data_IF_165283430611
#
_entry.id   IF_165283430611
#
_cell.length_a   1.000
_cell.length_b   1.000
_cell.length_c   1.000
_cell.angle_alpha   90.00
_cell.angle_beta   90.00
_cell.angle_gamma   90.00
#
_symmetry.space_group_name_H-M   'P 1'
#
loop_
_entity.id
_entity.type
_entity.pdbx_description
1 polymer ?
#
# COMPACT_ATOMS: atom_id res chain seq x y z
N UNK A 1 20.44 0.28 8.11
CA UNK A 1 21.27 -1.05 7.86
C UNK A 1 22.73 0.08 7.22
N UNK A 2 22.97 1.22 6.76
CA UNK A 2 24.10 1.85 6.44
C UNK A 2 24.67 1.78 7.89
N UNK A 3 23.79 2.32 9.16
CA UNK A 3 24.72 2.54 10.34
C UNK A 3 25.34 1.56 11.29
N UNK A 4 24.90 0.63 10.66
CA UNK A 4 24.74 -0.99 11.64
C UNK A 4 26.46 -1.49 11.12
N UNK A 5 27.81 -2.16 11.66
CA UNK A 5 28.24 -3.12 10.72
C UNK A 5 28.02 -4.72 11.70
N UNK A 6 28.72 -5.22 10.96
CA UNK A 6 28.67 -7.16 11.06
C UNK A 6 29.28 -7.25 12.14
N UNK A 7 30.31 -6.32 12.64
CA UNK A 7 31.20 -6.35 14.16
C UNK A 7 30.09 -6.17 15.11
N UNK A 8 29.39 -4.57 14.98
CA UNK A 8 28.74 -4.15 16.04
C UNK A 8 27.84 -4.95 16.16
N UNK A 9 27.03 -5.97 15.30
CA UNK A 9 26.16 -7.16 15.29
C UNK A 9 26.70 -8.09 16.28
N UNK A 10 28.11 -8.61 15.91
CA UNK A 10 29.00 -9.44 16.35
C UNK A 10 29.54 -9.01 17.95
N UNK A 11 29.24 -7.77 18.60
CA UNK A 11 29.04 -7.25 19.97
C UNK A 11 28.14 -7.04 20.53
N UNK A 12 27.28 -6.98 19.77
CA UNK A 12 25.70 -6.87 20.82
C UNK A 12 25.20 -7.76 20.81
N UNK A 13 25.37 -8.73 19.87
CA UNK A 13 24.83 -10.62 20.18
C UNK A 13 25.39 -11.23 20.94
N UNK A 14 26.83 -11.25 21.48
CA UNK A 14 28.13 -12.11 22.15
C UNK A 14 28.16 -13.00 20.99
N UNK A 15 27.85 -13.01 19.70
CA UNK A 15 28.61 -14.24 19.20
C UNK A 15 29.77 -13.77 18.57
N UNK A 16 30.88 -14.45 17.92
CA UNK A 16 32.17 -14.27 17.20
C UNK A 16 32.01 -14.05 16.14
N UNK A 17 32.51 -12.99 15.44
CA UNK A 17 32.39 -12.52 13.75
C UNK A 17 32.32 -13.46 12.52
N UNK A 18 33.70 -14.19 13.25
CA UNK A 18 33.77 -15.86 12.14
C UNK A 18 32.61 -16.37 12.35
N UNK A 19 32.11 -16.83 13.14
CA UNK A 19 30.87 -17.52 13.59
C UNK A 19 29.58 -17.27 12.52
N UNK A 20 29.68 -15.51 12.87
CA UNK A 20 28.29 -14.77 12.13
C UNK A 20 28.50 -14.95 10.36
N UNK A 21 29.74 -14.48 9.99
CA UNK A 21 30.11 -15.09 8.63
C UNK A 21 30.05 -16.45 8.23
N UNK A 22 29.85 -17.49 8.69
CA UNK A 22 29.93 -18.75 8.68
C UNK A 22 28.79 -19.07 7.47
N UNK A 23 27.45 -18.38 8.64
CA UNK A 23 26.30 -18.45 8.08
C UNK A 23 25.83 -17.51 7.05
N UNK A 24 25.92 -16.50 7.18
CA UNK A 24 25.70 -15.52 6.78
C UNK A 24 26.82 -14.33 6.23
N UNK A 25 27.40 -15.03 4.78
CA UNK A 25 28.31 -14.09 3.81
C UNK A 25 28.49 -12.84 3.93
N UNK A 26 27.18 -12.15 4.21
CA UNK A 26 26.92 -10.67 3.91
C UNK A 26 25.79 -9.72 4.98
N UNK A 27 25.87 -8.71 5.52
CA UNK A 27 24.65 -8.16 5.99
C UNK A 27 23.67 -8.26 5.50
N UNK A 28 23.79 -8.25 4.14
CA UNK A 28 22.59 -8.11 3.64
C UNK A 28 21.82 -9.79 3.38
N UNK A 29 22.40 -10.36 3.39
CA UNK A 29 22.43 -12.10 3.73
C UNK A 29 21.37 -12.56 5.22
N UNK A 30 22.21 -11.78 6.14
CA UNK A 30 21.18 -11.63 7.23
C UNK A 30 20.50 -10.88 7.79
N UNK A 31 20.22 -9.74 7.22
CA UNK A 31 18.49 -9.16 7.04
C UNK A 31 17.61 -9.65 6.45
N UNK A 32 18.12 -10.60 4.73
CA UNK A 32 17.24 -11.36 4.21
C UNK A 32 16.53 -12.51 5.02
N UNK A 33 17.54 -12.90 5.97
CA UNK A 33 16.65 -14.19 6.97
C UNK A 33 15.82 -13.35 8.22
N UNK A 34 16.63 -12.41 8.08
CA UNK A 34 15.51 -11.62 9.21
C UNK A 34 13.95 -11.12 8.64
N UNK A 35 14.01 -10.34 7.81
CA UNK A 35 12.97 -9.70 6.82
C UNK A 35 12.02 -11.24 6.32
N UNK A 36 12.92 -12.52 6.11
CA UNK A 36 12.42 -13.57 5.36
C UNK A 36 10.99 -14.28 5.59
N UNK A 37 10.38 -14.06 7.16
CA UNK A 37 8.73 -14.45 7.55
C UNK A 37 7.71 -13.15 7.48
N UNK A 38 7.99 -12.03 7.46
CA UNK A 38 7.33 -11.05 7.32
C UNK A 38 7.17 -11.03 5.41
N UNK A 39 8.12 -11.17 5.12
CA UNK A 39 8.26 -10.80 3.17
C UNK A 39 7.81 -12.04 3.14
N UNK A 40 7.12 -13.33 3.27
CA UNK A 40 6.17 -14.30 2.90
C UNK A 40 4.95 -14.00 3.16
N UNK A 41 4.71 -13.31 4.21
CA UNK A 41 3.24 -13.64 5.08
C UNK A 41 2.76 -12.69 3.85
N UNK A 42 3.40 -11.19 3.79
CA UNK A 42 2.93 -10.07 2.72
C UNK A 42 2.76 -10.65 1.79
N UNK A 43 3.99 -11.23 0.84
CA UNK A 43 3.50 -11.96 -0.17
C UNK A 43 2.29 -13.10 -0.68
N UNK A 44 2.23 -13.75 0.57
CA UNK A 44 0.93 -14.67 0.25
C UNK A 44 -0.38 -13.89 1.08
N UNK A 45 -0.48 -12.95 1.26
CA UNK A 45 -1.91 -12.17 1.62
C UNK A 45 -1.80 -11.58 -0.68
N UNK A 46 -0.79 -11.27 -0.68
CA UNK A 46 -0.87 -10.28 -2.20
C UNK A 46 -1.53 -11.51 -3.22
N UNK A 47 -0.99 -12.54 -3.14
CA UNK A 47 -0.85 -13.87 -4.11
C UNK A 47 -2.59 -14.38 -3.65
N UNK A 48 -2.63 -14.57 -2.15
CA UNK A 48 -4.19 -14.94 -1.77
C UNK A 48 -5.32 -14.22 -2.17
N UNK A 49 -5.21 -12.90 -2.30
CA UNK A 49 -6.34 -11.80 -3.01
C UNK A 49 -6.16 -11.87 -4.56
N UNK A 50 -5.40 -12.36 -5.00
CA UNK A 50 -5.19 -12.75 -6.68
C UNK A 50 -5.26 -14.44 -7.68
N UNK A 51 -5.81 -15.06 -6.87
CA UNK A 51 -5.98 -15.86 -7.05
C UNK A 51 -7.59 -16.33 -8.06
N UNK A 52 -7.90 -17.06 -8.89
CA UNK A 52 -8.31 -16.59 -9.56
C UNK A 52 -9.90 -17.12 -9.26
N UNK A 53 -10.28 -17.54 -7.84
CA UNK A 53 -11.50 -18.02 -6.94
C UNK A 53 -11.64 -16.57 -6.24
N UNK A 54 -11.02 -15.78 -6.26
CA UNK A 54 -11.09 -14.82 -5.54
C UNK A 54 -11.43 -13.63 -6.43
N UNK A 55 -11.29 -13.67 -8.05
CA UNK A 55 -11.20 -12.60 -8.47
C UNK A 55 -13.15 -12.42 -9.41
N UNK A 56 -14.33 -12.66 -8.22
CA UNK A 56 -15.52 -12.54 -8.60
C UNK A 56 -15.97 -10.78 -7.99
N UNK A 57 -17.54 -10.44 -8.22
CA UNK A 57 -17.62 -9.59 -7.64
C UNK A 57 -18.52 -9.83 -6.30
N UNK A 58 -19.03 -11.14 -6.52
CA UNK A 58 -19.60 -11.69 -4.72
C UNK A 58 -18.50 -11.92 -3.68
N UNK A 59 -17.15 -11.90 -4.26
CA UNK A 59 -16.20 -11.96 -3.25
C UNK A 59 -15.85 -10.57 -3.12
N UNK A 60 -15.74 -9.89 -4.08
CA UNK A 60 -15.35 -8.70 -3.87
C UNK A 60 -16.21 -7.68 -2.83
N UNK A 61 -17.98 -7.88 -2.93
CA UNK A 61 -19.00 -7.44 -2.06
C UNK A 61 -18.68 -7.95 -0.80
N UNK A 62 -18.35 -8.96 -0.46
CA UNK A 62 -18.89 -10.28 0.37
C UNK A 62 -17.72 -9.00 2.12
N UNK A 63 -18.87 -9.00 3.11
CA UNK A 63 -18.42 -8.86 4.69
C UNK A 63 -17.78 -9.88 4.71
N UNK A 64 -17.65 -11.25 4.76
CA UNK A 64 -16.72 -12.43 5.08
C UNK A 64 -14.95 -12.13 4.60
N UNK A 65 -15.42 -12.02 3.29
CA UNK A 65 -14.22 -11.82 3.11
C UNK A 65 -12.92 -10.73 3.61
N UNK A 66 -13.94 -9.28 3.18
CA UNK A 66 -13.23 -8.29 3.78
C UNK A 66 -12.96 -8.39 5.29
N UNK A 67 -13.86 -9.40 6.05
CA UNK A 67 -13.44 -9.63 7.95
C UNK A 67 -11.80 -10.25 7.66
N UNK A 68 -12.19 -11.57 6.96
CA UNK A 68 -10.84 -12.35 7.04
C UNK A 68 -8.96 -11.49 6.16
N UNK A 69 -9.67 -10.59 5.46
CA UNK A 69 -8.36 -9.50 5.07
C UNK A 69 -8.16 -8.64 6.07
N UNK A 70 -8.94 -8.15 6.92
CA UNK A 70 -8.50 -7.31 8.44
C UNK A 70 -7.83 -8.03 9.41
N UNK A 71 -8.38 -9.20 9.84
CA UNK A 71 -7.49 -10.25 10.36
C UNK A 71 -6.08 -10.80 9.99
N UNK A 72 -5.44 -11.07 8.81
CA UNK A 72 -4.65 -11.31 7.73
C UNK A 72 -3.73 -10.42 8.10
N UNK A 73 -3.87 -9.34 7.80
CA UNK A 73 -3.40 -7.57 8.15
C UNK A 73 -3.13 -7.78 9.72
N UNK A 74 -3.71 -7.60 10.36
CA UNK A 74 -3.58 -7.72 11.94
C UNK A 74 -2.62 -8.61 12.72
N UNK A 75 -2.64 -9.96 11.38
CA UNK A 75 -1.62 -10.71 11.74
C UNK A 75 -0.28 -10.19 11.70
N UNK A 76 -0.13 -9.92 10.72
CA UNK A 76 1.15 -8.96 9.69
C UNK A 76 1.87 -8.26 10.54
N UNK A 77 0.73 -7.07 11.06
CA UNK A 77 1.06 -5.93 12.16
C UNK A 77 1.62 -6.58 13.71
N UNK A 78 0.82 -7.29 13.72
CA UNK A 78 0.98 -7.57 15.39
C UNK A 78 1.87 -8.99 15.70
N UNK A 79 2.33 -9.67 14.69
CA UNK A 79 3.66 -10.84 14.29
C UNK A 79 4.88 -9.98 14.50
N UNK A 80 5.20 -8.85 12.79
CA UNK A 80 5.99 -8.87 12.41
C UNK A 80 6.47 -7.33 12.31
N UNK A 81 5.51 -6.24 13.55
CA UNK A 81 6.10 -4.86 13.55
C UNK A 81 7.30 -4.31 13.60
N UNK A 82 8.45 -5.03 14.69
CA UNK A 82 9.81 -4.39 14.10
C UNK A 82 10.68 -5.03 13.02
N UNK A 83 9.79 -6.36 12.54
CA UNK A 83 10.34 -6.01 10.92
C UNK A 83 9.82 -5.07 9.58
N UNK A 84 8.77 -4.83 9.85
CA UNK A 84 7.80 -4.04 9.45
C UNK A 84 8.92 -2.19 9.71
N UNK A 85 8.71 -2.39 10.83
CA UNK A 85 9.67 -0.87 10.88
C UNK A 85 11.48 -0.70 10.27
N UNK A 86 11.92 -2.26 10.66
CA UNK A 86 13.27 -2.34 9.93
C UNK A 86 12.97 -2.26 8.23
N UNK A 87 11.58 -2.77 7.70
CA UNK A 87 11.86 -2.69 6.65
C UNK A 87 11.17 -1.20 5.91
N UNK A 88 10.62 -0.47 6.30
CA UNK A 88 10.42 0.78 5.87
C UNK A 88 11.44 1.94 6.29
N UNK A 89 11.56 1.75 7.16
CA UNK A 89 12.47 2.87 7.65
C UNK A 89 14.50 2.61 7.44
N UNK A 90 14.73 1.60 8.05
CA UNK A 90 16.19 1.04 7.85
C UNK A 90 16.97 0.11 7.09
N UNK A 91 16.38 0.03 5.90
CA UNK A 91 16.66 -0.73 4.48
C UNK A 91 17.83 0.35 3.76
N UNK A 92 18.23 1.62 4.07
CA UNK A 92 18.66 2.38 3.13
C UNK A 92 20.30 1.52 2.67
N UNK A 93 20.28 1.23 1.72
CA UNK A 93 22.05 0.90 1.22
C UNK A 93 21.59 -1.03 1.40
N UNK A 94 20.87 -1.15 1.50
CA UNK A 94 20.45 -2.52 1.28
C UNK A 94 19.60 -3.15 0.20
N UNK A 95 19.90 -4.44 -0.10
CA UNK A 95 18.47 -5.00 -1.70
C UNK A 95 17.39 -4.68 -1.27
N UNK A 96 16.69 -4.09 0.09
CA UNK A 96 15.94 -3.60 0.32
C UNK A 96 14.86 -2.36 0.33
N UNK A 97 16.01 -1.59 0.05
CA UNK A 97 15.67 -0.33 -0.26
C UNK A 97 14.62 -0.06 -1.11
N UNK A 98 14.71 -0.38 -1.81
CA UNK A 98 13.41 -0.40 -2.66
C UNK A 98 12.32 -0.90 -3.02
N UNK A 99 12.18 -1.89 -1.95
CA UNK A 99 10.94 -2.78 -1.40
C UNK A 99 9.71 -2.46 -1.92
N UNK A 100 9.15 -1.32 -0.93
CA UNK A 100 8.26 -0.78 -1.32
C UNK A 100 7.70 -0.26 -2.44
N UNK A 101 8.77 -0.01 -3.53
CA UNK A 101 8.46 0.43 -5.09
C UNK A 101 8.18 -1.05 -5.64
N UNK A 102 8.62 -1.70 -5.82
CA UNK A 102 8.52 -2.88 -6.38
C UNK A 102 7.13 -3.37 -6.13
N UNK A 103 6.80 -3.63 -4.24
CA UNK A 103 5.67 -3.94 -3.75
C UNK A 103 4.47 -3.31 -4.53
N UNK A 104 4.30 -1.82 -4.71
CA UNK A 104 3.47 -0.97 -4.95
C UNK A 104 3.67 -1.25 -7.13
N UNK A 105 4.54 -1.44 -7.43
CA UNK A 105 4.63 -1.95 -9.06
C UNK A 105 4.33 -3.57 -8.71
N UNK A 106 4.21 -4.28 -8.15
CA UNK A 106 3.70 -5.54 -8.22
C UNK A 106 1.95 -5.70 -7.95
N UNK A 107 1.62 -4.94 -6.96
CA UNK A 107 0.16 -4.50 -6.53
C UNK A 107 -0.76 -4.26 -7.58
N UNK A 108 -0.03 -3.35 -8.64
CA UNK A 108 -0.45 -2.39 -9.75
C UNK A 108 -0.97 -2.74 -10.94
N UNK A 109 0.35 -3.80 -11.43
CA UNK A 109 0.34 -4.91 -12.53
C UNK A 109 -0.94 -5.87 -12.38
N UNK A 110 -0.90 -6.28 -10.83
CA UNK A 110 -2.32 -7.34 -9.84
C UNK A 110 -3.29 -6.90 -10.58
N UNK A 111 -3.40 -5.45 -9.58
CA UNK A 111 -4.80 -4.32 -9.98
C UNK A 111 -5.06 -4.55 -11.83
N UNK A 112 -4.07 -4.01 -12.39
CA UNK A 112 -4.38 -3.81 -13.95
C UNK A 112 -5.54 -5.24 -14.47
N UNK A 113 -4.22 -6.90 -14.50
CA UNK A 113 -5.04 -7.63 -14.83
C UNK A 113 -6.65 -7.63 -13.96
N UNK A 114 -6.94 -7.17 -13.10
CA UNK A 114 -8.26 -7.52 -11.98
C UNK A 114 -9.25 -6.65 -12.43
N UNK A 115 -8.81 -5.82 -13.44
CA UNK A 115 -10.04 -4.76 -13.82
C UNK A 115 -10.07 -5.42 -15.50
N UNK A 116 -9.29 -5.83 -16.32
CA UNK A 116 -9.15 -6.86 -17.50
C UNK A 116 -10.20 -7.85 -17.39
N UNK A 117 -9.56 -8.70 -16.15
CA UNK A 117 -10.70 -10.41 -15.88
C UNK A 117 -12.21 -9.75 -15.60
N UNK A 118 -12.29 -8.39 -14.12
CA UNK A 118 -13.92 -8.45 -14.56
C UNK A 118 -14.34 -7.57 -15.45
N UNK A 119 -13.68 -7.35 -16.75
CA UNK A 119 -14.52 -6.61 -17.89
C UNK A 119 -14.79 -7.70 -18.74
N UNK A 120 -13.77 -8.37 -18.88
CA UNK A 120 -14.25 -10.13 -19.41
C UNK A 120 -15.76 -10.44 -18.65
N UNK A 121 -15.93 -10.97 -17.32
CA UNK A 121 -16.41 -11.74 -16.56
C UNK A 121 -18.06 -10.72 -16.35
N UNK A 122 -18.04 -9.04 -16.29
CA UNK A 122 -18.86 -8.32 -16.20
C UNK A 122 -19.12 -7.47 -17.50
N UNK A 123 -18.96 -7.28 -18.55
CA UNK A 123 -19.15 -6.77 -19.48
C UNK A 123 -19.82 -5.01 -18.88
N UNK A 124 -20.89 -4.72 -18.48
CA UNK A 124 -21.59 -3.95 -17.94
C UNK A 124 -20.85 -2.94 -16.62
N UNK A 125 -19.94 -3.86 -15.99
CA UNK A 125 -19.14 -3.27 -14.84
C UNK A 125 -18.16 -1.84 -15.40
N UNK A 126 -18.04 -0.64 -14.87
CA UNK A 126 -17.48 0.44 -15.14
C UNK A 126 -15.67 0.07 -14.82
N UNK A 127 -15.24 -0.85 -15.46
CA UNK A 127 -13.50 -0.91 -15.06
C UNK A 127 -12.50 -0.27 -16.08
N UNK A 128 -13.19 0.73 -16.72
CA UNK A 128 -12.78 1.92 -17.29
C UNK A 128 -11.59 2.94 -16.16
N UNK A 129 -10.98 2.42 -15.20
CA UNK A 129 -9.92 2.74 -14.28
C UNK A 129 -8.32 3.09 -14.71
N UNK A 130 -8.19 4.42 -14.44
CA UNK A 130 -6.81 4.53 -14.52
C UNK A 130 -6.06 4.17 -14.09
N UNK A 131 -4.93 3.72 -14.73
CA UNK A 131 -3.57 2.64 -14.29
C UNK A 131 -2.81 3.65 -13.01
N UNK A 132 -2.86 4.77 -13.10
CA UNK A 132 -2.58 5.55 -12.13
C UNK A 132 -2.76 5.72 -11.14
N UNK A 133 -3.99 5.90 -11.25
CA UNK A 133 -5.13 5.59 -10.29
C UNK A 133 -4.90 4.17 -9.36
N UNK A 134 -4.55 3.14 -9.84
CA UNK A 134 -4.54 1.85 -9.52
C UNK A 134 -3.28 1.82 -8.72
N UNK A 135 -2.43 2.19 -9.48
CA UNK A 135 -0.69 2.75 -8.94
C UNK A 135 -1.09 3.59 -7.49
N UNK A 136 -1.59 4.20 -7.39
CA UNK A 136 -2.09 5.60 -6.37
C UNK A 136 -2.62 4.56 -4.99
N UNK A 137 -3.66 3.91 -5.42
CA UNK A 137 -4.40 3.38 -4.46
C UNK A 137 -3.67 1.58 -3.97
N UNK A 138 -2.87 1.39 -4.66
CA UNK A 138 -1.90 0.12 -4.51
C UNK A 138 -0.86 0.56 -3.52
N UNK A 139 0.05 2.11 -3.57
CA UNK A 139 0.51 2.58 -2.58
C UNK A 139 -0.31 2.91 -0.77
N UNK A 140 -1.36 2.95 -1.04
CA UNK A 140 -2.10 3.34 0.14
C UNK A 140 -1.93 1.95 1.00
N UNK A 141 -1.94 0.83 0.53
CA UNK A 141 -1.64 -0.50 1.59
C UNK A 141 -0.18 -0.39 2.29
N UNK A 142 0.70 -0.29 1.84
CA UNK A 142 2.58 -0.22 1.68
C UNK A 142 2.06 1.11 3.14
N UNK A 143 1.47 2.65 2.39
CA UNK A 143 1.73 3.60 3.34
C UNK A 143 0.97 3.00 4.71
N UNK A 144 -0.44 2.10 4.75
CA UNK A 144 -1.01 2.03 6.11
C UNK A 144 0.02 0.98 6.71
N UNK A 145 0.48 0.07 6.08
CA UNK A 145 1.45 -0.77 7.06
C UNK A 145 2.41 -0.33 7.36
N UNK A 146 3.54 0.56 6.90
CA UNK A 146 4.18 1.83 7.51
C UNK A 146 3.99 2.56 8.82
N UNK A 147 2.47 3.79 8.39
CA UNK A 147 1.85 4.14 9.55
C UNK A 147 1.62 3.61 10.85
N UNK A 148 1.01 2.42 10.84
CA UNK A 148 1.11 1.61 11.64
C UNK A 148 2.32 1.06 12.64
N UNK A 149 2.97 1.12 11.39
CA UNK A 149 4.70 0.20 12.15
C UNK A 149 5.10 1.37 13.06
N UNK A 150 5.41 2.64 12.54
CA UNK A 150 5.44 3.79 13.14
C UNK A 150 5.03 4.28 14.14
N UNK A 151 3.69 3.90 14.70
CA UNK A 151 3.01 4.42 15.58
C UNK A 151 2.30 3.55 16.67
N UNK A 152 4.28 3.33 17.49
CA UNK A 152 4.10 2.10 18.79
C UNK A 152 3.11 2.31 19.83
N UNK A 153 2.65 3.35 19.70
CA UNK A 153 1.27 3.90 21.20
C UNK A 153 0.44 3.59 20.66
N UNK A 154 -0.17 2.51 19.68
CA UNK A 154 -1.51 2.57 19.01
C UNK A 154 -1.67 0.98 20.25
N UNK A 155 -2.75 0.88 20.85
CA UNK A 155 -3.26 -0.48 21.06
C UNK A 155 -3.68 -1.31 19.88
N UNK A 156 -4.08 -2.37 20.66
CA UNK A 156 -4.20 -3.56 19.07
C UNK A 156 -6.02 -3.16 18.63
N UNK A 157 -6.12 -2.59 19.71
CA UNK A 157 -8.09 -2.50 19.66
C UNK A 157 -8.06 -1.34 18.79
N UNK A 158 -7.05 -0.37 18.91
CA UNK A 158 -7.48 0.87 17.77
C UNK A 158 -6.63 0.70 16.41
N UNK A 159 -5.77 0.00 16.13
CA UNK A 159 -4.84 -0.80 14.99
C UNK A 159 -6.14 -1.49 14.54
N UNK A 160 -6.85 -2.62 14.82
CA UNK A 160 -8.04 -3.19 14.43
C UNK A 160 -9.13 -2.30 13.58
N UNK A 161 -9.36 -1.35 14.52
CA UNK A 161 -10.02 -0.51 14.31
C UNK A 161 -10.33 0.33 13.23
N UNK A 162 -8.42 0.93 13.21
CA UNK A 162 -8.28 1.79 12.08
C UNK A 162 -8.13 0.70 10.56
N UNK A 163 -8.25 -0.41 10.58
CA UNK A 163 -7.86 -1.32 9.76
C UNK A 163 -9.38 -1.28 9.11
N UNK A 164 -10.35 -1.68 9.85
CA UNK A 164 -12.02 -2.10 9.51
C UNK A 164 -12.45 -0.69 8.83
N UNK A 165 -12.46 0.43 9.42
CA UNK A 165 -12.14 2.01 8.54
C UNK A 165 -11.36 2.03 7.69
N UNK A 166 -10.32 1.37 7.19
CA UNK A 166 -9.56 2.04 6.10
C UNK A 166 -10.27 0.68 4.88
N UNK A 167 -10.67 -0.53 5.51
CA UNK A 167 -10.79 -1.38 4.19
C UNK A 167 -12.32 -1.18 3.76
N UNK A 168 -13.25 -0.44 4.83
CA UNK A 168 -14.65 -0.12 4.44
C UNK A 168 -14.65 0.59 3.60
N UNK A 169 -13.50 1.97 3.81
CA UNK A 169 -13.41 3.45 2.86
C UNK A 169 -13.23 3.00 1.38
N UNK A 170 -12.08 2.11 1.66
CA UNK A 170 -11.41 1.89 0.09
C UNK A 170 -12.52 0.69 -0.87
N UNK A 171 -13.37 -0.14 0.10
CA UNK A 171 -14.22 -0.92 -0.77
C UNK A 171 -15.72 -0.03 -1.11
N UNK A 172 -15.93 0.59 -0.36
CA UNK A 172 -16.53 1.66 -0.84
C UNK A 172 -16.74 2.89 -1.83
N UNK A 173 -15.24 3.18 -1.41
CA UNK A 173 -14.94 3.95 -3.03
C UNK A 173 -14.81 3.20 -4.31
N UNK A 174 -13.97 1.69 -4.01
CA UNK A 174 -14.15 0.97 -5.11
C UNK A 174 -15.10 0.65 -6.02
N UNK A 175 -16.21 0.45 -5.31
CA UNK A 175 -17.89 -0.19 -5.19
C UNK A 175 -18.64 1.31 -6.26
N UNK A 176 -17.93 2.35 -6.10
CA UNK A 176 -18.75 3.38 -6.42
C UNK A 176 -18.11 3.54 -7.29
N UNK A 177 -16.83 3.52 -7.93
CA UNK A 177 -16.10 4.02 -8.95
C UNK A 177 -16.35 2.95 -10.07
N UNK A 178 -16.67 1.64 -9.44
CA UNK A 178 -16.84 0.22 -10.68
C UNK A 178 -18.18 0.72 -10.53
N UNK A 179 -19.00 1.19 -10.01
CA UNK A 179 -20.59 0.89 -10.14
C UNK A 179 -21.61 0.27 -9.97
N UNK A 180 -20.99 -0.27 -8.50
CA UNK A 180 -21.92 -1.90 -7.71
C UNK A 180 -22.07 -1.30 -6.49
N UNK A 181 -23.03 -1.64 -6.54
CA UNK A 181 -24.53 -1.80 -5.16
C UNK A 181 -23.68 -2.64 -4.33
N UNK A 182 -24.46 -3.40 -2.74
CA UNK A 182 -23.51 -3.66 -1.83
C UNK A 182 -24.64 -5.14 -2.15
N UNK A 183 -25.08 -5.60 -3.04
CA UNK A 183 -25.10 -6.73 -3.46
C UNK A 183 -24.75 -7.11 -4.49
N UNK A 184 -23.63 -6.37 -5.13
CA UNK A 184 -22.96 -6.67 -6.55
C UNK A 184 -23.50 -6.78 -7.33
N UNK A 185 -24.85 -5.68 -7.47
CA UNK A 185 -25.07 -5.70 -9.03
C UNK A 185 -25.00 -3.88 -9.56
N UNK A 186 -24.56 -3.90 -10.85
CA UNK A 186 -24.21 -2.56 -11.51
C UNK A 186 -25.50 -1.62 -11.45
N UNK A 187 -25.21 -0.63 -10.90
CA UNK A 187 -26.07 0.75 -10.79
C UNK A 187 -26.09 1.53 -11.88
N UNK A 188 -26.84 2.01 -12.45
CA UNK A 188 -27.09 3.47 -13.39
C UNK A 188 -26.83 4.76 -12.37
N UNK A 189 -25.70 5.62 -13.11
CA UNK A 189 -25.11 6.89 -12.02
C UNK A 189 -23.96 7.35 -12.30
N UNK A 190 -23.98 8.24 -13.14
CA UNK A 190 -22.66 8.90 -12.91
C UNK A 190 -21.30 9.35 -11.82
N UNK A 191 -20.27 8.71 -12.00
CA UNK A 191 -19.28 8.97 -12.01
C UNK A 191 -19.30 10.92 -11.88
N UNK A 192 -19.11 11.90 -10.78
CA UNK A 192 -19.20 13.58 -11.35
C UNK A 192 -18.52 13.68 -12.13
N UNK A 193 -19.38 13.86 -13.31
CA UNK A 193 -19.01 13.98 -14.75
C UNK A 193 -18.21 15.76 -14.56
N UNK A 194 -16.73 15.85 -14.34
CA UNK A 194 -16.20 16.76 -14.72
C UNK A 194 -16.77 17.38 -16.32
N UNK A 195 -18.07 18.22 -16.41
CA UNK A 195 -18.64 18.22 -17.85
C UNK A 195 -17.27 19.61 -18.06
N UNK A 196 -16.47 19.00 -18.56
CA UNK A 196 -15.46 19.97 -19.32
C UNK A 196 -15.87 21.36 -20.26
N UNK A 197 -17.32 21.59 -20.33
CA UNK A 197 -17.60 22.57 -21.10
C UNK A 197 -18.23 23.31 -20.33
N UNK A 198 -18.38 23.60 -18.84
CA UNK A 198 -18.80 24.46 -17.92
C UNK A 198 -17.32 24.90 -17.73
N UNK A 199 -16.90 25.81 -18.52
CA UNK A 199 -16.02 26.46 -18.41
C UNK A 199 -15.20 27.20 -17.24
N UNK A 200 -14.67 27.02 -16.25
CA UNK A 200 -13.65 27.34 -15.40
C UNK A 200 -12.39 27.49 -15.60
N UNK A 201 -12.68 28.88 -16.31
CA UNK A 201 -12.16 29.81 -17.38
C UNK A 201 -10.58 29.48 -16.39
N UNK A 202 -10.15 28.58 -17.59
CA UNK A 202 -8.78 28.05 -17.40
C UNK A 202 -7.67 28.83 -16.89
N UNK A 203 -8.13 29.92 -17.17
CA UNK A 203 -7.11 31.23 -17.27
C UNK A 203 -7.03 32.31 -15.82
N UNK A 204 -8.76 31.96 -15.04
CA UNK A 204 -8.72 31.71 -13.45
C UNK A 204 -8.07 31.24 -12.96
N UNK A 205 -7.64 29.87 -13.36
CA UNK A 205 -7.07 29.30 -12.25
C UNK A 205 -5.79 29.20 -12.59
N UNK A 206 -4.96 30.01 -13.04
CA UNK A 206 -3.80 29.34 -13.20
C UNK A 206 -3.29 30.47 -13.59
N UNK A 207 -3.83 31.75 -13.33
CA UNK A 207 -3.57 33.00 -12.56
C UNK A 207 -3.74 33.18 -11.00
N UNK A 208 -4.53 32.35 -10.65
CA UNK A 208 -4.71 32.21 -9.25
C UNK A 208 -3.67 31.48 -7.79
N UNK A 209 -2.97 30.44 -9.33
CA UNK A 209 -1.95 29.75 -8.98
C UNK A 209 -0.48 30.65 -9.22
N UNK A 210 -0.75 31.45 -10.03
CA UNK A 210 0.49 32.19 -10.44
C UNK A 210 0.76 33.42 -9.10
N UNK A 211 -0.14 33.53 -8.88
CA UNK A 211 -0.59 34.89 -7.88
C UNK A 211 -0.55 34.15 -6.30
N UNK A 212 0.04 33.47 -6.24
CA UNK A 212 0.17 32.62 -5.04
C UNK A 212 1.55 31.92 -4.96
N UNK A 213 2.02 31.48 -5.91
CA UNK A 213 3.99 31.85 -6.05
C UNK A 213 4.63 32.70 -5.90
N UNK A 214 4.11 33.86 -6.44
CA UNK A 214 4.85 35.56 -6.51
C UNK A 214 4.44 35.44 -5.06
N UNK A 215 3.50 35.68 -4.19
CA UNK A 215 3.53 35.97 -2.80
C UNK A 215 4.21 35.16 -1.89
N UNK A 216 4.62 33.72 -2.39
CA UNK A 216 5.17 32.92 -1.63
C UNK A 216 7.04 33.37 -2.02
N UNK A 217 7.64 33.59 -3.42
CA UNK A 217 8.81 34.13 -3.59
C UNK A 217 8.95 35.14 -2.79
N UNK A 218 8.26 36.36 -2.64
CA UNK A 218 8.52 37.59 -2.10
C UNK A 218 8.61 37.32 -0.45
N UNK A 219 7.89 36.46 0.07
CA UNK A 219 8.28 35.96 1.93
C UNK A 219 9.40 35.47 1.77
N UNK A 220 10.07 34.95 1.14
CA UNK A 220 11.25 33.86 0.67
C UNK A 220 12.81 35.02 1.10
N UNK A 221 12.46 36.06 -0.14
CA UNK A 221 13.45 37.25 -0.37
C UNK A 221 13.62 38.25 1.05
N UNK A 222 12.35 38.15 1.55
CA UNK A 222 12.47 39.17 3.00
C UNK A 222 12.76 38.56 4.17
N UNK A 223 13.40 37.52 4.54
CA UNK A 223 14.28 36.49 5.43
C UNK A 223 15.34 36.39 5.65
#
# INVERSE_FOLDING_TARGET
FKAVSMREISSLSGIGLSNIYNYYPSKNDLLAVVLSPLLKKMNSLLDNHNRNENLSLEVFVSEEYHRKYVLEVMDIITCYRKELKLLFLNTQGSRFEDYSERWIDKSTAIGEKYMERMKILYPDLHTNISLFFIHFTSSWWINMMREVALHEELSHEEIERFIREFVHYSTGGWKKLMKVDDEGRTIEGGIISFDSEKNLDKEQVITKYESNDRKHSQAVEAV
#
